data_IF_768004152266
#
_entry.id   IF_768004152266
#
_cell.length_a   1.000
_cell.length_b   1.000
_cell.length_c   1.000
_cell.angle_alpha   90.00
_cell.angle_beta   90.00
_cell.angle_gamma   90.00
#
_symmetry.space_group_name_H-M   'P 1'
#
loop_
_entity.id
_entity.type
_entity.pdbx_description
1 polymer ?
#
# COMPACT_ATOMS: atom_id res chain seq x y z
N UNK A 1 -2.11 -20.58 44.43
CA UNK A 1 -1.76 -19.18 43.77
C UNK A 1 -2.42 -19.85 42.09
N UNK A 2 -3.93 -19.42 41.82
CA UNK A 2 -4.61 -19.88 40.42
C UNK A 2 -3.79 -18.66 39.24
N UNK A 3 -2.78 -19.34 38.30
CA UNK A 3 -2.57 -18.75 37.58
C UNK A 3 -3.46 -18.48 36.07
N UNK A 4 -4.03 -17.15 35.64
CA UNK A 4 -5.14 -16.59 34.56
C UNK A 4 -4.12 -16.57 33.17
N UNK A 5 -3.92 -17.13 32.44
CA UNK A 5 -3.64 -17.23 30.84
C UNK A 5 -5.06 -16.52 30.02
N UNK A 6 -4.41 -15.29 29.49
CA UNK A 6 -5.17 -14.76 28.44
C UNK A 6 -4.82 -14.36 27.32
N UNK A 7 -5.12 -15.04 26.12
CA UNK A 7 -4.18 -15.22 24.72
C UNK A 7 -4.97 -14.26 23.99
N UNK A 8 -4.52 -13.60 23.08
CA UNK A 8 -5.31 -12.50 22.29
C UNK A 8 -4.44 -12.83 21.02
N UNK A 9 -5.25 -12.46 19.74
CA UNK A 9 -4.73 -12.64 18.06
C UNK A 9 -5.75 -11.75 17.32
N UNK A 10 -5.69 -11.64 16.33
CA UNK A 10 -6.29 -11.34 15.01
C UNK A 10 -6.63 -12.02 13.84
N UNK A 11 -6.10 -13.24 13.74
CA UNK A 11 -5.94 -13.88 12.77
C UNK A 11 -5.49 -15.69 12.66
N UNK A 12 -6.22 -16.18 13.54
CA UNK A 12 -5.96 -17.49 13.52
C UNK A 12 -7.18 -18.35 13.16
N UNK A 13 -6.82 -19.27 12.10
CA UNK A 13 -8.10 -19.54 11.21
C UNK A 13 -9.08 -20.73 12.27
N UNK A 14 -7.92 -21.47 13.07
CA UNK A 14 -8.45 -22.42 14.22
C UNK A 14 -9.04 -22.22 15.42
N UNK A 15 -9.57 -21.05 15.31
CA UNK A 15 -9.92 -20.96 16.99
C UNK A 15 -11.00 -22.03 17.68
N UNK A 16 -11.94 -22.48 17.40
CA UNK A 16 -12.42 -23.42 18.37
C UNK A 16 -11.54 -24.58 18.71
N UNK A 17 -10.48 -24.75 17.67
CA UNK A 17 -9.72 -26.37 17.92
C UNK A 17 -8.76 -25.59 19.15
N UNK A 18 -8.01 -24.45 19.22
CA UNK A 18 -7.59 -23.86 19.82
C UNK A 18 -8.02 -24.04 21.40
N UNK A 19 -9.12 -23.07 21.46
CA UNK A 19 -9.95 -23.20 22.56
C UNK A 19 -10.11 -24.59 23.42
N UNK A 20 -10.45 -25.34 22.88
CA UNK A 20 -10.75 -26.30 23.00
C UNK A 20 -9.30 -27.42 23.63
N UNK A 21 -8.59 -27.54 23.09
CA UNK A 21 -7.01 -27.59 23.20
C UNK A 21 -6.40 -27.14 24.33
N UNK A 22 -6.76 -25.59 24.78
CA UNK A 22 -6.20 -25.23 25.46
C UNK A 22 -6.95 -25.14 26.77
N UNK A 23 -8.64 -26.14 26.62
CA UNK A 23 -9.60 -25.61 27.65
C UNK A 23 -10.14 -24.09 28.10
N UNK A 24 -9.94 -23.49 27.21
CA UNK A 24 -10.38 -22.22 27.66
C UNK A 24 -11.67 -21.37 26.67
N UNK A 25 -12.01 -20.98 27.36
CA UNK A 25 -13.47 -19.75 26.90
C UNK A 25 -12.72 -18.89 25.32
N UNK A 26 -13.50 -19.04 24.26
CA UNK A 26 -12.99 -18.39 23.37
C UNK A 26 -14.02 -17.24 23.46
N UNK A 27 -13.84 -16.20 23.04
CA UNK A 27 -14.14 -15.24 22.62
C UNK A 27 -13.88 -13.95 21.47
N UNK A 28 -14.49 -14.36 20.13
CA UNK A 28 -14.54 -13.46 19.30
C UNK A 28 -15.73 -12.33 19.27
N UNK A 29 -14.74 -11.19 18.17
CA UNK A 29 -15.96 -10.28 18.27
C UNK A 29 -15.24 -9.32 16.33
N UNK A 30 -16.14 -8.61 15.90
CA UNK A 30 -15.99 -8.37 14.35
C UNK A 30 -15.82 -6.31 14.62
N UNK A 31 -15.87 -6.44 15.55
CA UNK A 31 -15.80 -5.29 16.11
C UNK A 31 -14.23 -4.74 15.63
N UNK A 32 -14.05 -3.33 14.78
CA UNK A 32 -13.01 -3.07 14.05
C UNK A 32 -12.99 -1.52 14.33
N UNK A 33 -12.12 -0.79 15.23
CA UNK A 33 -12.07 0.63 15.72
C UNK A 33 -11.64 1.24 14.18
N UNK A 34 -11.23 0.84 13.51
CA UNK A 34 -11.02 1.38 12.47
C UNK A 34 -11.49 1.00 10.74
N UNK A 35 -12.34 1.02 9.90
CA UNK A 35 -12.73 0.90 8.79
C UNK A 35 -11.98 0.35 7.59
N UNK A 36 -12.23 -0.44 7.28
CA UNK A 36 -11.21 -1.20 5.96
C UNK A 36 -12.46 -1.27 4.87
N UNK A 37 -11.51 -1.06 3.96
CA UNK A 37 -12.65 -1.09 2.73
C UNK A 37 -11.97 -2.05 1.66
N UNK A 38 -12.31 -3.10 0.99
CA UNK A 38 -11.21 -4.09 0.51
C UNK A 38 -12.29 -3.94 -0.93
N UNK A 39 -10.64 -3.85 -1.94
CA UNK A 39 -11.17 -3.27 -3.19
C UNK A 39 -10.12 -4.94 -4.28
N UNK A 40 -10.51 -4.83 -5.14
CA UNK A 40 -10.06 -5.96 -5.94
C UNK A 40 -9.61 -4.77 -7.41
N UNK A 41 -8.08 -4.91 -8.05
CA UNK A 41 -8.05 -4.43 -8.98
C UNK A 41 -7.87 -5.98 -10.32
N UNK A 42 -9.12 -5.33 -11.26
CA UNK A 42 -9.04 -6.26 -12.55
C UNK A 42 -8.82 -5.50 -13.80
N UNK A 43 -7.58 -5.39 -14.19
CA UNK A 43 -7.02 -4.47 -15.24
C UNK A 43 -7.25 -2.94 -14.76
N UNK A 44 -7.78 -2.02 -15.30
CA UNK A 44 -8.13 -0.55 -14.99
C UNK A 44 -9.16 -0.66 -14.34
N UNK A 45 -10.34 -1.74 -13.65
CA UNK A 45 -11.23 -1.29 -12.84
C UNK A 45 -10.81 -1.71 -11.28
N UNK A 46 -11.44 -1.23 -10.51
CA UNK A 46 -12.27 -1.26 -9.18
C UNK A 46 -12.95 -2.41 -8.54
N UNK A 47 -13.15 -3.24 -8.51
CA UNK A 47 -14.23 -3.99 -7.74
C UNK A 47 -14.38 -4.15 -6.05
N UNK A 48 -15.67 -3.69 -5.63
CA UNK A 48 -15.76 -4.21 -4.36
C UNK A 48 -15.91 -5.70 -3.50
N UNK A 49 -15.78 -6.60 -2.69
CA UNK A 49 -15.99 -7.46 -2.64
C UNK A 49 -17.23 -8.96 -3.39
N UNK A 50 -18.35 -7.80 -3.84
CA UNK A 50 -19.23 -8.49 -4.33
C UNK A 50 -19.22 -8.46 -5.53
N UNK A 51 -18.12 -8.28 -6.56
CA UNK A 51 -17.19 -8.26 -7.65
C UNK A 51 -18.47 -7.19 -8.50
N UNK A 52 -18.22 -5.88 -8.01
CA UNK A 52 -19.43 -4.99 -8.13
C UNK A 52 -18.36 -3.57 -8.89
N UNK A 53 -18.00 -3.14 -9.89
CA UNK A 53 -17.36 -2.19 -10.54
C UNK A 53 -17.87 -1.20 -9.42
N UNK A 54 -16.88 -0.27 -8.73
CA UNK A 54 -16.44 1.07 -7.91
C UNK A 54 -16.03 2.24 -8.55
N UNK A 55 -14.99 1.63 -9.33
CA UNK A 55 -14.31 2.95 -9.67
C UNK A 55 -13.28 2.02 -11.15
N UNK A 56 -12.61 3.50 -11.43
CA UNK A 56 -11.62 2.84 -12.59
C UNK A 56 -10.24 3.59 -12.19
N UNK A 57 -9.16 3.05 -12.22
CA UNK A 57 -8.14 4.12 -12.37
C UNK A 57 -6.98 4.00 -13.58
N UNK A 58 -6.96 5.57 -13.67
CA UNK A 58 -6.81 6.14 -14.88
C UNK A 58 -5.83 7.20 -14.92
N UNK A 59 -4.71 6.84 -14.31
CA UNK A 59 -3.35 7.95 -14.16
C UNK A 59 -3.51 8.75 -15.00
N UNK A 60 -3.39 10.14 -14.98
CA UNK A 60 -2.83 11.29 -15.91
C UNK A 60 -1.46 11.21 -16.59
N UNK A 61 -0.95 10.65 -16.02
CA UNK A 61 0.70 10.98 -16.67
C UNK A 61 1.12 8.99 -16.61
N UNK A 62 1.58 8.46 -18.35
CA UNK A 62 2.18 7.08 -17.90
C UNK A 62 3.55 6.97 -16.99
N UNK A 63 3.34 6.53 -16.51
CA UNK A 63 4.42 5.94 -15.68
C UNK A 63 5.36 4.66 -16.48
N UNK A 64 6.54 5.01 -16.74
CA UNK A 64 7.38 3.68 -17.73
C UNK A 64 7.42 2.39 -16.43
N UNK A 65 6.99 1.17 -16.95
CA UNK A 65 6.84 0.36 -16.44
C UNK A 65 5.78 0.08 -15.13
N UNK A 66 4.86 0.79 -15.20
CA UNK A 66 3.80 0.68 -14.15
C UNK A 66 2.70 -0.01 -14.48
N UNK A 67 2.73 -0.64 -15.75
CA UNK A 67 1.64 -1.31 -16.41
C UNK A 67 0.58 -1.69 -15.73
N UNK A 68 0.44 -1.99 -14.34
CA UNK A 68 -0.54 -2.77 -13.14
C UNK A 68 -1.21 -1.52 -12.12
N UNK A 69 -0.60 -0.24 -12.73
CA UNK A 69 -1.09 1.20 -11.92
C UNK A 69 -0.49 1.16 -10.60
N UNK A 70 -0.02 0.34 -10.07
CA UNK A 70 0.53 0.17 -8.42
C UNK A 70 1.08 1.32 -8.40
N UNK A 71 2.10 1.97 -9.03
CA UNK A 71 3.26 2.80 -8.97
C UNK A 71 1.94 3.89 -8.38
N UNK A 72 1.67 3.99 -9.42
CA UNK A 72 0.43 5.48 -9.41
C UNK A 72 -0.47 5.19 -8.14
N UNK A 73 -0.87 3.97 -7.65
CA UNK A 73 -2.25 4.16 -6.77
C UNK A 73 -1.21 4.72 -5.01
N UNK A 74 -0.07 4.17 -5.35
CA UNK A 74 0.69 4.49 -4.40
C UNK A 74 0.98 5.95 -4.02
N UNK A 75 1.65 6.37 -5.00
CA UNK A 75 1.51 8.11 -5.55
C UNK A 75 0.14 9.14 -5.17
N UNK A 76 -0.77 8.07 -5.67
CA UNK A 76 -2.10 9.26 -4.61
C UNK A 76 -2.48 8.87 -3.44
N UNK A 77 -1.88 7.73 -3.35
CA UNK A 77 -2.39 8.22 -1.50
C UNK A 77 -1.84 8.37 -0.80
N UNK A 78 -0.06 8.63 -0.67
CA UNK A 78 0.64 10.03 -0.71
C UNK A 78 0.63 11.22 -1.11
N UNK A 79 -0.20 11.09 -1.52
CA UNK A 79 -0.50 13.04 -2.06
C UNK A 79 -1.84 13.34 -1.12
N UNK A 80 -2.69 12.22 -0.64
CA UNK A 80 -3.39 12.39 0.08
C UNK A 80 -3.42 12.61 1.10
N UNK A 81 -2.07 12.00 1.82
CA UNK A 81 -1.47 12.39 2.62
C UNK A 81 -1.58 11.27 3.57
N UNK A 82 -2.04 10.16 2.93
CA UNK A 82 -2.00 8.59 3.77
C UNK A 82 -0.37 7.55 3.22
N UNK A 83 -0.25 6.83 4.12
CA UNK A 83 0.81 5.71 4.42
C UNK A 83 0.26 4.69 3.81
N UNK A 84 1.45 4.38 2.79
CA UNK A 84 1.33 3.21 2.19
C UNK A 84 1.54 2.02 2.52
N UNK A 85 1.24 0.72 2.53
CA UNK A 85 1.93 -0.67 2.62
C UNK A 85 1.95 -1.86 1.81
N UNK A 86 2.93 -2.20 0.28
CA UNK A 86 2.78 -2.68 -0.51
C UNK A 86 3.80 -4.17 0.13
N UNK A 87 2.69 -5.27 -0.22
CA UNK A 87 2.91 -6.49 0.35
C UNK A 87 3.25 -7.20 -1.13
N UNK A 88 4.79 -7.57 -0.94
CA UNK A 88 4.97 -8.66 -2.29
C UNK A 88 5.33 -9.80 -2.09
N UNK A 89 5.25 -10.93 -3.05
CA UNK A 89 5.16 -12.17 -2.68
C UNK A 89 6.52 -12.85 -3.04
N UNK A 90 8.02 -12.34 -3.25
CA UNK A 90 9.02 -12.51 -2.89
C UNK A 90 9.97 -11.18 -2.68
N UNK A 91 11.10 -11.60 -2.03
CA UNK A 91 12.04 -10.43 -1.88
C UNK A 91 12.60 -9.48 -3.05
N UNK A 92 13.16 -10.53 -3.84
CA UNK A 92 13.10 -10.40 -5.05
C UNK A 92 12.53 -9.27 -5.61
N UNK A 93 11.18 -9.03 -5.59
CA UNK A 93 9.86 -8.74 -6.20
C UNK A 93 10.21 -7.32 -5.07
N UNK A 94 10.00 -7.24 -3.73
CA UNK A 94 10.15 -6.07 -2.69
C UNK A 94 11.28 -4.96 -3.44
N UNK A 95 12.17 -5.63 -3.61
CA UNK A 95 13.30 -4.75 -4.51
C UNK A 95 13.16 -4.10 -5.81
N UNK A 96 12.69 -5.06 -6.40
CA UNK A 96 12.58 -4.72 -7.91
C UNK A 96 11.32 -3.25 -7.82
N UNK A 97 10.55 -3.25 -6.85
CA UNK A 97 9.21 -2.56 -7.02
C UNK A 97 9.14 -1.27 -6.33
N UNK A 98 10.48 -1.53 -5.20
CA UNK A 98 11.12 -0.28 -4.24
C UNK A 98 12.00 0.59 -5.45
N UNK A 99 12.86 0.28 -6.14
CA UNK A 99 13.31 0.57 -7.55
C UNK A 99 12.18 1.35 -8.06
N UNK A 100 11.30 0.66 -8.89
CA UNK A 100 10.66 1.01 -10.18
C UNK A 100 9.92 2.40 -9.68
N UNK A 101 8.92 2.18 -8.11
CA UNK A 101 8.58 3.03 -7.52
C UNK A 101 9.32 4.75 -7.15
N UNK A 102 11.16 4.63 -6.39
CA UNK A 102 11.44 5.36 -6.26
C UNK A 102 12.19 6.20 -7.78
N UNK A 103 12.26 5.49 -9.05
CA UNK A 103 12.53 5.89 -10.22
C UNK A 103 11.64 6.59 -10.32
N UNK A 104 10.21 6.13 -10.46
CA UNK A 104 8.85 7.04 -10.87
C UNK A 104 8.98 8.14 -10.22
N UNK A 105 8.82 8.06 -8.82
CA UNK A 105 8.75 9.21 -7.64
C UNK A 105 10.26 10.55 -8.31
N UNK A 106 11.35 9.80 -8.71
CA UNK A 106 11.94 10.79 -9.52
C UNK A 106 11.72 11.72 -10.50
N UNK A 107 11.23 10.78 -11.63
CA UNK A 107 10.98 11.37 -12.99
C UNK A 107 9.50 12.25 -12.94
N UNK A 108 8.78 11.76 -12.14
CA UNK A 108 7.54 12.57 -12.13
C UNK A 108 8.03 14.18 -11.21
N UNK A 109 8.60 13.91 -10.19
CA UNK A 109 9.38 15.24 -9.54
C UNK A 109 10.08 16.27 -10.16
N UNK A 110 10.65 15.69 -11.42
CA UNK A 110 11.48 16.53 -12.34
C UNK A 110 10.62 17.22 -13.08
N UNK A 111 10.63 18.61 -13.55
CA UNK A 111 10.27 20.03 -13.75
C UNK A 111 10.48 18.99 -15.51
N UNK A 112 9.27 19.01 -16.31
CA UNK A 112 9.64 19.22 -17.57
C UNK A 112 8.87 20.12 -18.18
N UNK A 113 10.08 20.48 -18.99
CA UNK A 113 9.91 21.85 -19.78
C UNK A 113 9.07 21.83 -20.97
N UNK A 114 8.17 20.65 -21.32
CA UNK A 114 7.27 20.32 -22.91
C UNK A 114 6.42 19.68 -21.90
N UNK A 115 6.01 19.67 -20.80
CA UNK A 115 5.10 19.08 -20.05
C UNK A 115 3.67 20.42 -20.09
N UNK A 116 2.76 20.67 -21.08
CA UNK A 116 1.99 21.57 -21.16
C UNK A 116 0.53 21.27 -20.62
N UNK A 117 0.43 19.96 -19.81
CA UNK A 117 -0.62 19.82 -19.84
C UNK A 117 -0.68 20.13 -18.25
N UNK A 118 -2.02 20.92 -18.05
CA UNK A 118 -2.40 21.78 -16.66
C UNK A 118 -2.33 20.33 -15.47
N UNK A 119 -3.38 19.09 -15.57
CA UNK A 119 -3.01 17.82 -14.77
C UNK A 119 -1.76 17.63 -14.37
N UNK A 120 -0.68 17.26 -15.46
CA UNK A 120 -0.05 16.86 -15.80
C UNK A 120 0.88 17.60 -14.37
N UNK A 121 1.22 19.64 -14.76
CA UNK A 121 2.08 20.53 -14.09
C UNK A 121 1.30 20.22 -12.58
N UNK A 122 -0.14 20.51 -12.32
CA UNK A 122 -0.49 20.04 -10.72
C UNK A 122 0.00 18.88 -10.13
N UNK A 123 0.08 17.91 -10.71
CA UNK A 123 0.21 17.23 -10.07
C UNK A 123 1.77 17.01 -9.59
N UNK A 124 2.69 17.07 -10.93
CA UNK A 124 3.73 17.48 -10.20
C UNK A 124 4.21 18.40 -8.91
N UNK A 125 3.63 19.81 -9.70
CA UNK A 125 3.56 20.28 -7.97
C UNK A 125 3.49 20.25 -6.56
N UNK A 126 2.41 19.45 -6.59
CA UNK A 126 2.10 18.54 -5.15
C UNK A 126 3.20 18.15 -4.76
N UNK A 127 3.61 16.97 -6.07
CA UNK A 127 4.66 15.82 -5.71
C UNK A 127 5.87 16.72 -5.12
N UNK A 128 6.34 17.85 -5.95
CA UNK A 128 7.26 18.36 -5.53
C UNK A 128 7.31 18.87 -4.46
N UNK A 129 6.52 19.38 -4.05
CA UNK A 129 6.10 20.50 -2.42
C UNK A 129 6.52 19.35 -0.98
N UNK A 130 5.77 18.31 -1.71
CA UNK A 130 5.38 17.00 -0.40
C UNK A 130 7.14 16.31 -0.54
N UNK A 131 7.76 16.33 -1.52
CA UNK A 131 9.18 15.74 -1.69
C UNK A 131 10.31 16.61 -1.06
N UNK A 132 9.59 18.11 -1.34
CA UNK A 132 11.10 18.78 -0.78
C UNK A 132 11.38 19.26 1.01
N UNK A 133 10.44 18.30 1.72
CA UNK A 133 10.09 18.24 3.19
C UNK A 133 11.39 17.12 3.04
N UNK A 134 11.16 15.98 2.35
CA UNK A 134 11.78 14.91 2.87
C UNK A 134 13.46 14.44 2.49
N UNK A 135 14.24 14.38 3.26
CA UNK A 135 15.25 13.67 2.55
C UNK A 135 15.39 12.65 1.45
N UNK A 136 14.80 12.97 0.17
CA UNK A 136 14.56 12.04 -0.92
C UNK A 136 15.94 11.90 -1.44
N UNK A 137 17.01 12.90 -1.38
CA UNK A 137 18.53 13.04 -2.04
C UNK A 137 18.93 11.40 -1.51
N UNK A 138 18.68 10.57 -0.83
CA UNK A 138 18.68 9.55 -0.05
C UNK A 138 18.20 8.14 -0.14
N UNK A 139 18.27 7.49 -1.81
CA UNK A 139 17.39 6.14 -2.12
C UNK A 139 17.76 5.10 -1.22
N UNK A 140 18.02 5.58 -0.56
CA UNK A 140 18.11 4.09 1.12
C UNK A 140 17.07 4.01 1.54
N UNK A 141 16.15 5.32 1.79
CA UNK A 141 15.17 5.01 3.02
C UNK A 141 14.12 4.58 2.15
N UNK A 142 13.72 4.76 1.10
CA UNK A 142 12.55 3.46 0.37
C UNK A 142 12.89 2.47 0.36
N UNK A 143 14.32 2.19 0.29
CA UNK A 143 14.53 0.45 0.43
C UNK A 143 14.36 -0.09 1.52
N UNK A 144 14.43 1.08 2.63
CA UNK A 144 14.21 0.38 4.22
C UNK A 144 13.07 0.38 4.18
N UNK A 145 11.86 0.97 3.94
CA UNK A 145 10.83 1.33 3.90
C UNK A 145 9.56 0.00 3.39
N UNK A 146 10.18 -0.32 2.32
CA UNK A 146 9.65 -1.20 1.76
C UNK A 146 9.88 -2.81 1.76
N UNK A 147 11.01 -2.98 2.70
CA UNK A 147 12.40 -4.17 3.01
C UNK A 147 11.19 -4.73 4.01
N UNK A 148 10.90 -4.01 4.84
CA UNK A 148 10.17 -4.60 6.15
C UNK A 148 8.86 -5.73 5.83
N UNK A 149 8.57 -6.02 4.67
CA UNK A 149 7.50 -7.16 4.46
C UNK A 149 7.13 -7.82 3.29
N UNK A 150 8.75 -8.91 3.54
CA UNK A 150 8.17 -9.99 2.64
C UNK A 150 7.93 -11.04 3.87
N UNK A 151 6.81 -11.78 3.38
CA UNK A 151 6.46 -12.77 3.95
C UNK A 151 6.93 -13.69 3.57
N UNK A 152 7.20 -14.88 4.77
CA UNK A 152 8.27 -16.20 4.45
C UNK A 152 7.76 -16.87 3.85
#
# INVERSE_FOLDING_TARGET
MILQVIGMSATLPNLEDLSRWLRASLYTTSFRPVPLTELLKVGDTLLDTNMKPVGAVSPPLPIPGDSDHLTWLCLQTVLDGHSVLLFCSTKAWVEKLAETVSKALLCLGRPDPHDTDPVSCEFRLKLQGQLSGTRLEEVSFWNTLITFLSCP
#
